data_IF_657496177420
#
_entry.id   IF_657496177420
#
_cell.length_a   1.000
_cell.length_b   1.000
_cell.length_c   1.000
_cell.angle_alpha   90.00
_cell.angle_beta   90.00
_cell.angle_gamma   90.00
#
_symmetry.space_group_name_H-M   'P 1'
#
loop_
_entity.id
_entity.type
_entity.pdbx_description
1 polymer ?
#
# COMPACT_ATOMS: atom_id res chain seq x y z
N UNK A 1 -3.00 27.65 0.35
CA UNK A 1 -2.93 26.32 -0.19
C UNK A 1 -1.97 25.96 -1.17
N UNK A 2 -1.25 24.69 -1.06
CA UNK A 2 -0.14 24.72 -1.11
C UNK A 2 -0.30 24.46 -2.82
N UNK A 3 0.39 25.84 -3.44
CA UNK A 3 0.91 26.32 -5.00
C UNK A 3 1.87 25.10 -5.89
N UNK A 4 1.82 24.34 -5.25
CA UNK A 4 2.93 23.08 -5.83
C UNK A 4 1.91 22.43 -7.24
N UNK A 5 2.78 22.72 -8.26
CA UNK A 5 2.52 22.69 -9.97
C UNK A 5 2.50 20.88 -10.08
N UNK A 6 1.10 20.23 -10.77
CA UNK A 6 1.51 19.16 -11.62
C UNK A 6 2.52 18.62 -11.95
N UNK A 7 4.24 18.18 -11.56
CA UNK A 7 5.14 17.82 -12.12
C UNK A 7 4.59 17.27 -13.75
N UNK A 8 3.42 16.92 -14.25
CA UNK A 8 4.16 16.88 -15.61
C UNK A 8 3.13 17.35 -16.35
N UNK A 9 2.60 18.15 -16.37
CA UNK A 9 1.83 19.19 -16.76
C UNK A 9 2.19 20.72 -16.21
N UNK A 10 2.19 20.92 -15.50
CA UNK A 10 2.68 22.32 -14.86
C UNK A 10 1.16 23.12 -14.28
N UNK A 11 0.15 21.91 -14.45
CA UNK A 11 -1.24 22.66 -13.73
C UNK A 11 -1.41 22.92 -12.09
N UNK A 12 -1.49 23.66 -11.78
CA UNK A 12 -1.95 23.97 -10.38
C UNK A 12 -3.27 23.33 -9.84
N UNK A 13 -4.23 22.95 -10.87
CA UNK A 13 -5.90 22.27 -10.39
C UNK A 13 -5.78 21.21 -9.53
N UNK A 14 -6.39 20.98 -8.43
CA UNK A 14 -6.59 19.76 -7.76
C UNK A 14 -8.16 19.38 -7.74
N UNK A 15 -8.11 17.98 -8.16
CA UNK A 15 -9.17 16.94 -7.81
C UNK A 15 -9.10 16.70 -6.78
N UNK A 16 -10.25 16.45 -5.72
CA UNK A 16 -9.76 15.63 -4.67
C UNK A 16 -10.84 14.73 -4.59
N UNK A 17 -10.45 12.88 -4.03
CA UNK A 17 -11.58 11.84 -4.18
C UNK A 17 -11.12 11.65 -2.80
N UNK A 18 -11.96 10.49 -2.38
CA UNK A 18 -11.62 9.85 -1.70
C UNK A 18 -11.89 8.26 -1.95
N UNK A 19 -11.31 7.27 -1.75
CA UNK A 19 -11.25 5.78 -2.36
C UNK A 19 -11.88 4.89 -1.27
N UNK A 20 -12.39 4.09 -1.55
CA UNK A 20 -13.53 3.11 -0.65
C UNK A 20 -13.09 2.63 0.85
N UNK A 21 -11.71 3.16 1.32
CA UNK A 21 -11.23 2.97 2.50
C UNK A 21 -11.24 4.49 3.13
N UNK A 22 -11.80 5.50 2.50
CA UNK A 22 -11.96 6.53 3.03
C UNK A 22 -10.25 7.37 3.24
N UNK A 23 -9.51 6.61 1.89
CA UNK A 23 -8.18 7.30 2.03
C UNK A 23 -8.50 8.86 0.99
N UNK A 24 -7.78 9.67 1.10
CA UNK A 24 -7.53 11.04 0.31
C UNK A 24 -6.74 10.92 -0.61
N UNK A 25 -7.29 10.67 -2.36
CA UNK A 25 -6.31 10.76 -3.66
C UNK A 25 -6.86 12.18 -3.88
N UNK A 26 -5.58 12.46 -4.39
CA UNK A 26 -5.52 14.21 -4.88
C UNK A 26 -5.02 14.23 -6.33
N UNK A 27 -5.98 14.00 -7.38
CA UNK A 27 -6.09 14.45 -8.72
C UNK A 27 -5.09 15.33 -9.33
N UNK A 28 -4.40 15.74 -10.28
CA UNK A 28 -4.03 16.48 -10.94
C UNK A 28 -5.77 17.03 -12.30
N UNK A 29 -6.26 17.87 -12.20
CA UNK A 29 -7.05 18.67 -12.91
C UNK A 29 -7.07 18.20 -14.36
N UNK A 30 -5.83 18.52 -15.09
CA UNK A 30 -5.82 18.90 -16.48
C UNK A 30 -5.09 16.96 -17.05
N UNK A 31 -4.54 16.72 -16.49
CA UNK A 31 -3.91 14.99 -16.62
C UNK A 31 -4.47 13.80 -15.86
N UNK A 32 -5.39 14.08 -14.88
CA UNK A 32 -5.35 13.11 -14.03
C UNK A 32 -4.71 12.15 -13.37
N UNK A 33 -3.62 12.41 -13.17
CA UNK A 33 -2.69 11.82 -12.67
C UNK A 33 -2.88 11.87 -11.13
N UNK A 34 -2.58 10.98 -10.19
CA UNK A 34 -2.74 10.71 -8.69
C UNK A 34 -1.69 11.51 -8.10
N UNK A 35 -1.24 12.42 -7.96
CA UNK A 35 0.03 13.56 -7.03
C UNK A 35 0.13 12.70 -5.76
N UNK A 36 -0.55 12.39 -4.77
CA UNK A 36 -0.31 11.41 -3.77
C UNK A 36 -0.28 10.34 -3.82
N UNK A 37 0.07 9.68 -4.73
CA UNK A 37 0.07 8.40 -5.32
C UNK A 37 1.32 7.32 -4.06
N UNK A 38 2.06 7.62 -3.90
CA UNK A 38 2.87 6.74 -2.70
C UNK A 38 2.12 6.95 -1.09
N UNK A 39 1.34 8.41 -0.67
CA UNK A 39 0.79 8.35 0.33
C UNK A 39 -0.56 7.32 0.19
N UNK A 40 -1.41 7.40 -0.57
CA UNK A 40 -2.38 6.81 -0.71
C UNK A 40 -1.91 5.21 -0.54
N UNK A 41 -0.79 4.12 -1.71
CA UNK A 41 -0.63 3.12 -1.28
C UNK A 41 -0.43 3.11 -0.30
N UNK A 42 0.50 3.50 0.74
CA UNK A 42 0.92 3.26 2.12
C UNK A 42 -0.22 3.26 3.35
N UNK A 43 -1.37 4.61 2.96
CA UNK A 43 -2.52 4.22 3.54
C UNK A 43 -3.29 2.90 3.58
N UNK A 44 -3.71 2.43 2.48
CA UNK A 44 -4.66 1.66 1.92
C UNK A 44 -3.69 0.30 2.32
N UNK A 45 -2.67 0.25 2.17
CA UNK A 45 -2.03 -0.91 2.68
C UNK A 45 -2.29 -1.27 4.40
N UNK A 46 -1.98 -0.19 4.95
CA UNK A 46 -2.41 -0.05 6.70
C UNK A 46 -3.75 -0.54 6.60
N UNK A 47 -4.90 0.12 6.27
CA UNK A 47 -6.20 0.04 6.08
C UNK A 47 -6.64 -1.56 6.10
N UNK A 48 -5.77 -2.41 4.80
CA UNK A 48 -6.09 -3.58 4.35
C UNK A 48 -5.64 -4.27 5.40
N UNK A 49 -4.81 -4.25 5.75
CA UNK A 49 -4.03 -5.25 6.94
C UNK A 49 -4.53 -4.31 8.26
N UNK A 50 -5.11 -3.66 8.58
CA UNK A 50 -5.75 -3.61 10.09
C UNK A 50 -7.25 -4.25 9.44
N UNK A 51 -8.01 -3.97 8.64
CA UNK A 51 -8.94 -4.47 8.16
C UNK A 51 -8.87 -6.24 8.38
N UNK A 52 -7.86 -6.52 8.09
CA UNK A 52 -7.86 -8.09 8.24
C UNK A 52 -6.99 -8.82 9.14
N UNK A 53 -7.00 -7.93 10.08
CA UNK A 53 -6.47 -8.14 11.67
C UNK A 53 -8.08 -7.83 12.48
N UNK A 54 -9.10 -7.20 12.19
CA UNK A 54 -10.25 -6.39 12.89
C UNK A 54 -9.66 -5.53 13.56
N UNK A 55 -8.64 -4.88 13.47
CA UNK A 55 -7.97 -3.79 13.53
C UNK A 55 -8.14 -2.44 13.41
N UNK A 56 -9.76 -2.23 12.43
CA UNK A 56 -9.92 -0.84 12.00
C UNK A 56 -9.99 0.05 12.94
N UNK A 57 -10.68 -0.01 14.22
CA UNK A 57 -10.80 0.68 14.96
C UNK A 57 -9.34 1.63 15.77
N UNK A 58 -8.18 0.44 15.89
CA UNK A 58 -7.18 1.46 16.94
C UNK A 58 -6.62 1.67 15.78
N UNK A 59 -6.46 1.64 14.13
CA UNK A 59 -6.23 1.71 12.95
C UNK A 59 -6.29 3.63 13.27
N UNK A 60 -7.69 3.56 13.18
CA UNK A 60 -8.35 5.05 13.07
C UNK A 60 -7.95 5.59 14.33
N UNK A 61 -7.64 5.01 15.86
CA UNK A 61 -7.56 6.10 17.16
C UNK A 61 -5.97 6.14 17.15
N UNK A 62 -5.08 5.74 16.35
CA UNK A 62 -3.71 5.85 16.00
C UNK A 62 -3.02 5.17 16.83
N UNK A 63 -3.68 4.19 17.34
CA UNK A 63 -2.99 3.03 18.37
C UNK A 63 -2.26 1.65 17.75
N UNK A 64 -2.82 1.67 16.63
CA UNK A 64 -2.89 0.09 15.78
C UNK A 64 -1.34 0.46 15.25
N UNK A 65 -0.49 -0.62 16.08
CA UNK A 65 0.82 -1.25 15.61
C UNK A 65 0.73 -2.13 15.07
N UNK A 66 1.34 -1.97 13.42
CA UNK A 66 1.67 -2.88 12.16
C UNK A 66 2.18 -4.15 12.97
N UNK A 67 1.98 -5.60 13.36
CA UNK A 67 2.46 -6.71 13.77
C UNK A 67 4.01 -6.46 12.81
N UNK A 68 5.07 -6.38 12.72
CA UNK A 68 6.06 -7.03 12.28
C UNK A 68 5.58 -8.55 12.07
N UNK A 69 5.26 -8.96 10.93
CA UNK A 69 5.47 -10.32 10.24
C UNK A 69 7.00 -10.42 9.80
N UNK A 70 7.67 -10.81 10.98
CA UNK A 70 8.81 -11.87 10.68
C UNK A 70 8.56 -12.39 9.63
N UNK A 71 9.30 -12.38 8.43
CA UNK A 71 9.11 -13.60 7.60
C UNK A 71 8.28 -14.46 7.44
N UNK A 72 7.57 -15.29 6.72
CA UNK A 72 6.88 -16.11 6.05
C UNK A 72 8.58 -16.87 5.60
N UNK A 73 9.77 -17.46 6.50
CA UNK A 73 10.36 -18.52 6.10
C UNK A 73 9.56 -19.26 4.26
N UNK A 74 10.31 -18.65 3.37
CA UNK A 74 9.79 -19.71 2.17
C UNK A 74 10.20 -21.14 2.41
N UNK A 75 9.34 -21.65 3.28
CA UNK A 75 9.70 -23.47 3.19
C UNK A 75 10.18 -23.65 1.76
N UNK A 76 10.69 -23.66 0.98
CA UNK A 76 11.11 -24.29 0.11
C UNK A 76 10.93 -26.18 1.41
N UNK A 77 10.07 -26.55 0.61
CA UNK A 77 10.27 -27.84 1.11
C UNK A 77 10.19 -28.61 0.37
N UNK A 78 10.84 -30.41 0.31
CA UNK A 78 11.12 -31.06 -0.61
C UNK A 78 11.66 -31.36 -2.42
N UNK A 79 12.70 -31.91 -2.15
CA UNK A 79 13.02 -33.04 -2.03
C UNK A 79 14.68 -33.19 -2.54
N UNK A 80 15.46 -33.26 -1.94
CA UNK A 80 16.67 -33.54 -2.77
C UNK A 80 17.42 -35.07 -2.55
N UNK A 81 16.72 -35.71 -3.64
CA UNK A 81 17.27 -37.89 -3.37
C UNK A 81 17.94 -37.74 -4.30
N UNK A 82 19.04 -37.73 -3.77
CA UNK A 82 19.89 -38.57 -4.19
C UNK A 82 19.54 -39.74 -4.66
N UNK A 83 20.00 -40.20 -6.28
CA UNK A 83 19.92 -41.52 -7.05
C UNK A 83 21.62 -41.94 -7.61
N UNK A 84 22.12 -42.28 -6.38
CA UNK A 84 23.59 -43.21 -6.90
C UNK A 84 22.85 -44.45 -6.55
N UNK A 85 22.62 -45.21 -7.59
CA UNK A 85 22.53 -46.68 -8.13
C UNK A 85 22.87 -47.25 -9.17
N UNK A 86 24.22 -47.70 -8.90
CA UNK A 86 24.61 -48.37 -10.47
C UNK A 86 24.03 -49.74 -11.41
N UNK A 87 24.63 -49.29 -12.29
CA UNK A 87 24.68 -50.69 -13.43
C UNK A 87 26.35 -50.12 -14.39
#
# INVERSE_FOLDING_TARGET
MSDEECPNCGATGRIVRYNKWHVKEVYCDKCHICLNTEEVQEKTRLVQIASREGKLNELYMGTYQQSKNEGTADKESDDSIENGLSD
#
